data_IF_387679102166
#
_entry.id   IF_387679102166
#
_cell.length_a   1.000
_cell.length_b   1.000
_cell.length_c   1.000
_cell.angle_alpha   90.00
_cell.angle_beta   90.00
_cell.angle_gamma   90.00
#
_symmetry.space_group_name_H-M   'P 1'
#
loop_
_entity.id
_entity.type
_entity.pdbx_description
1 polymer ?
#
# COMPACT_ATOMS: atom_id res chain seq x y z
N UNK A 1 5.04 -23.60 21.90
CA UNK A 1 6.17 -23.81 21.82
C UNK A 1 7.04 -22.75 22.44
N UNK A 2 7.72 -23.16 23.63
CA UNK A 2 8.80 -21.98 24.19
C UNK A 2 9.92 -21.70 23.15
N UNK A 3 9.71 -20.04 22.65
CA UNK A 3 10.88 -19.52 21.67
C UNK A 3 12.43 -20.15 22.47
N UNK A 4 13.30 -20.61 21.66
CA UNK A 4 15.13 -20.59 22.57
C UNK A 4 15.68 -19.24 23.02
N UNK A 5 16.04 -19.50 23.92
CA UNK A 5 16.40 -18.23 24.57
C UNK A 5 17.62 -17.75 23.50
N UNK A 6 17.74 -16.27 23.51
CA UNK A 6 18.37 -15.26 22.42
C UNK A 6 19.94 -15.63 23.22
N UNK A 7 20.71 -15.99 21.88
CA UNK A 7 22.42 -15.95 22.24
C UNK A 7 23.21 -15.26 22.44
N UNK A 8 23.54 -14.93 23.41
CA UNK A 8 25.25 -13.97 23.78
C UNK A 8 25.52 -13.41 22.54
N UNK A 9 26.46 -12.80 22.05
CA UNK A 9 26.93 -12.24 21.19
C UNK A 9 28.34 -12.78 21.51
N UNK A 10 29.13 -13.62 20.03
CA UNK A 10 30.13 -14.79 20.10
C UNK A 10 30.35 -16.00 20.92
N UNK A 11 28.68 -16.49 21.16
CA UNK A 11 28.20 -17.40 21.75
C UNK A 11 28.00 -18.66 20.52
N UNK A 12 28.77 -19.96 20.38
CA UNK A 12 28.07 -20.76 19.35
C UNK A 12 26.51 -21.48 19.72
N UNK A 13 26.30 -21.09 18.58
CA UNK A 13 25.15 -21.97 18.63
C UNK A 13 25.24 -23.33 19.12
N UNK A 14 24.24 -24.79 19.66
CA UNK A 14 24.50 -25.28 19.96
C UNK A 14 23.72 -25.85 19.28
N UNK A 15 22.66 -25.42 18.03
CA UNK A 15 22.19 -26.24 17.10
C UNK A 15 23.14 -26.24 15.90
N UNK A 16 24.39 -25.59 15.87
CA UNK A 16 25.25 -25.15 14.38
C UNK A 16 25.51 -26.77 13.93
N UNK A 17 25.72 -27.76 14.75
CA UNK A 17 26.08 -28.65 13.72
C UNK A 17 25.19 -29.73 13.06
N UNK A 18 23.55 -29.60 13.98
CA UNK A 18 22.73 -29.69 13.58
C UNK A 18 21.90 -28.92 12.30
N UNK A 19 22.02 -27.96 11.99
CA UNK A 19 22.33 -27.15 10.85
C UNK A 19 23.01 -27.34 9.91
N UNK A 20 24.05 -27.39 10.42
CA UNK A 20 24.92 -27.63 9.06
C UNK A 20 24.76 -28.67 7.78
N UNK A 21 24.45 -29.90 9.20
CA UNK A 21 24.20 -31.63 8.77
C UNK A 21 23.00 -31.15 7.79
N UNK A 22 21.75 -30.52 8.27
CA UNK A 22 20.23 -30.24 7.63
C UNK A 22 20.38 -29.95 6.39
N UNK A 23 21.49 -28.73 6.34
CA UNK A 23 22.03 -27.67 5.22
C UNK A 23 22.51 -28.61 3.89
N UNK A 24 23.20 -29.52 4.74
CA UNK A 24 23.95 -30.40 3.94
C UNK A 24 23.48 -31.44 3.52
N UNK A 25 22.12 -32.04 4.04
CA UNK A 25 21.20 -32.90 3.40
C UNK A 25 20.36 -32.45 1.99
N UNK A 26 20.21 -31.22 1.84
CA UNK A 26 19.72 -30.73 1.31
C UNK A 26 18.69 -29.35 1.59
N UNK A 27 18.31 -29.00 2.87
CA UNK A 27 17.48 -28.19 3.49
C UNK A 27 17.44 -26.55 3.08
N UNK A 28 17.00 -26.34 2.66
CA UNK A 28 16.90 -24.24 2.79
C UNK A 28 16.48 -23.82 4.32
N UNK A 29 17.48 -22.68 4.54
CA UNK A 29 17.39 -22.47 5.69
C UNK A 29 15.81 -21.75 6.32
N UNK A 30 15.15 -21.73 5.40
CA UNK A 30 13.81 -21.48 6.12
C UNK A 30 13.14 -22.65 6.69
N UNK A 31 13.45 -23.50 5.51
CA UNK A 31 12.96 -25.16 6.40
C UNK A 31 13.40 -25.58 7.97
N UNK A 32 14.78 -25.13 8.14
CA UNK A 32 15.76 -25.68 9.06
C UNK A 32 15.21 -24.90 10.09
N UNK A 33 14.95 -23.60 9.81
CA UNK A 33 14.19 -22.37 10.70
C UNK A 33 12.71 -22.78 11.52
N UNK A 34 11.72 -23.27 10.30
CA UNK A 34 10.58 -23.18 10.70
C UNK A 34 10.50 -24.83 11.39
N UNK A 35 11.46 -26.00 11.12
CA UNK A 35 11.99 -27.21 12.37
C UNK A 35 11.91 -27.03 13.46
N UNK A 36 12.65 -25.70 13.77
CA UNK A 36 13.58 -25.29 15.35
C UNK A 36 12.58 -24.15 15.71
N UNK A 37 11.43 -23.98 15.07
CA UNK A 37 10.59 -22.72 15.97
C UNK A 37 10.92 -21.72 16.00
N UNK A 38 12.33 -21.29 14.53
CA UNK A 38 13.47 -20.14 14.64
C UNK A 38 13.21 -18.73 13.73
N UNK A 39 14.46 -18.13 14.04
CA UNK A 39 14.09 -16.94 12.37
C UNK A 39 14.61 -17.60 11.48
N UNK A 40 14.66 -17.42 10.43
CA UNK A 40 15.56 -17.70 8.95
C UNK A 40 17.16 -16.95 9.48
N UNK A 41 16.95 -15.60 10.14
CA UNK A 41 18.44 -14.85 10.13
C UNK A 41 19.01 -15.68 10.78
N UNK A 42 18.47 -16.01 11.97
CA UNK A 42 19.27 -16.83 12.96
C UNK A 42 20.42 -17.77 12.48
N UNK A 43 19.67 -18.97 11.65
CA UNK A 43 19.82 -20.13 10.57
C UNK A 43 21.33 -19.66 10.35
N UNK A 44 21.15 -18.78 9.44
CA UNK A 44 21.90 -17.96 8.44
C UNK A 44 22.85 -17.43 8.95
N UNK A 45 22.95 -16.86 10.14
CA UNK A 45 23.92 -16.24 10.57
C UNK A 45 24.67 -17.28 11.38
N UNK A 46 24.50 -18.03 12.37
CA UNK A 46 24.76 -19.36 12.63
C UNK A 46 26.05 -20.38 11.30
N UNK A 47 24.88 -20.21 10.56
CA UNK A 47 25.94 -21.19 9.48
C UNK A 47 27.23 -20.40 8.64
N UNK A 48 26.87 -19.35 8.51
CA UNK A 48 27.90 -18.29 7.91
C UNK A 48 29.35 -18.11 9.22
N UNK A 49 28.78 -17.92 9.96
CA UNK A 49 29.71 -18.06 11.49
C UNK A 49 31.19 -19.14 11.46
N UNK A 50 30.53 -20.21 10.60
CA UNK A 50 31.23 -21.42 11.02
C UNK A 50 31.83 -21.79 10.14
N UNK A 51 33.64 -22.01 10.71
CA UNK A 51 34.47 -22.07 9.46
C UNK A 51 34.14 -23.18 8.11
N UNK A 52 35.04 -22.98 7.08
CA UNK A 52 34.43 -23.49 5.89
C UNK A 52 33.58 -24.15 5.20
N UNK A 53 32.37 -23.30 6.31
CA UNK A 53 30.63 -23.33 5.54
C UNK A 53 30.64 -21.89 3.75
N UNK A 54 30.54 -22.93 3.05
CA UNK A 54 30.29 -22.65 1.98
C UNK A 54 28.87 -22.34 1.78
N UNK A 55 28.33 -21.50 1.19
CA UNK A 55 27.22 -21.38 0.64
C UNK A 55 26.37 -21.80 -0.51
N UNK A 56 25.74 -22.74 -0.65
CA UNK A 56 25.16 -23.76 -1.88
C UNK A 56 24.71 -22.57 -2.77
N UNK A 57 25.57 -22.47 -4.05
CA UNK A 57 25.28 -21.58 -5.27
C UNK A 57 23.99 -22.16 -5.43
N UNK A 58 22.70 -20.97 -5.09
CA UNK A 58 21.51 -20.89 -5.21
C UNK A 58 21.73 -21.25 -6.96
N UNK A 59 20.71 -22.74 -7.46
CA UNK A 59 20.85 -23.32 -7.95
C UNK A 59 20.09 -22.36 -9.27
N UNK A 60 20.45 -22.48 -10.75
CA UNK A 60 20.33 -21.50 -11.41
C UNK A 60 18.58 -21.37 -12.17
N UNK A 61 18.19 -22.56 -11.73
CA UNK A 61 16.00 -22.59 -11.36
C UNK A 61 15.91 -21.88 -10.43
N UNK A 62 16.35 -20.84 -9.23
CA UNK A 62 15.82 -20.69 -8.37
C UNK A 62 16.56 -18.91 -8.95
N UNK A 63 17.53 -18.75 -9.70
CA UNK A 63 17.99 -17.27 -10.41
C UNK A 63 17.06 -16.95 -11.82
N UNK A 64 16.95 -18.07 -12.48
CA UNK A 64 15.89 -17.92 -13.38
C UNK A 64 14.40 -18.27 -13.13
N UNK A 65 13.00 -17.41 -13.78
CA UNK A 65 13.08 -15.66 -13.60
C UNK A 65 12.29 -15.56 -12.41
N UNK A 66 12.21 -14.91 -10.98
CA UNK A 66 11.64 -14.42 -10.32
C UNK A 66 10.89 -13.53 -10.74
N UNK A 67 11.58 -12.75 -12.27
CA UNK A 67 10.61 -11.78 -12.90
C UNK A 67 9.59 -12.09 -14.09
N UNK A 68 10.05 -13.03 -14.50
CA UNK A 68 9.07 -14.14 -15.04
C UNK A 68 7.60 -14.42 -14.28
N UNK A 69 8.10 -15.17 -13.00
CA UNK A 69 6.85 -15.49 -12.16
C UNK A 69 6.12 -13.77 -11.38
N UNK A 70 6.79 -13.33 -11.37
CA UNK A 70 6.52 -11.92 -11.23
C UNK A 70 5.43 -11.27 -11.99
N UNK A 71 5.71 -11.75 -13.16
CA UNK A 71 4.79 -11.35 -14.23
C UNK A 71 3.46 -11.69 -14.19
N UNK A 72 3.90 -13.53 -14.40
CA UNK A 72 3.12 -14.30 -14.89
C UNK A 72 1.69 -13.98 -13.08
N UNK A 73 2.46 -13.64 -11.70
CA UNK A 73 1.38 -13.12 -10.79
C UNK A 73 0.71 -11.90 -11.31
N UNK A 74 1.37 -10.79 -11.68
CA UNK A 74 1.04 -9.46 -12.38
C UNK A 74 0.03 -9.24 -13.19
N UNK A 75 0.22 -10.26 -14.11
CA UNK A 75 -0.44 -10.41 -15.16
C UNK A 75 -2.36 -11.53 -14.73
N UNK A 76 -2.05 -12.01 -13.54
CA UNK A 76 -3.21 -12.66 -13.20
C UNK A 76 -3.76 -11.67 -12.49
N UNK A 77 -3.07 -10.80 -11.55
CA UNK A 77 -3.60 -9.53 -10.54
C UNK A 77 -4.38 -8.86 -11.59
N UNK A 78 -3.95 -8.33 -12.86
CA UNK A 78 -4.33 -7.49 -13.53
C UNK A 78 -6.01 -8.14 -14.21
N UNK A 79 -6.02 -9.22 -14.65
CA UNK A 79 -7.15 -10.01 -15.14
C UNK A 79 -8.28 -10.08 -13.84
N UNK A 80 -7.65 -9.70 -12.83
CA UNK A 80 -9.02 -10.29 -11.80
C UNK A 80 -9.52 -8.77 -11.19
N UNK A 81 -8.39 -8.15 -11.11
CA UNK A 81 -8.79 -6.74 -11.13
C UNK A 81 -9.72 -6.27 -12.26
N UNK A 82 -9.96 -6.17 -13.74
CA UNK A 82 -10.18 -6.55 -14.91
C UNK A 82 -11.58 -6.97 -15.15
N UNK A 83 -11.92 -7.96 -13.88
CA UNK A 83 -13.54 -8.54 -13.76
C UNK A 83 -13.54 -7.93 -12.90
N UNK A 84 -13.21 -7.63 -11.71
CA UNK A 84 -14.13 -6.78 -10.66
C UNK A 84 -13.92 -5.02 -11.24
N UNK A 85 -13.48 -4.26 -12.18
CA UNK A 85 -13.94 -3.48 -12.29
C UNK A 85 -15.32 -2.87 -13.24
N UNK A 86 -15.85 -2.64 -12.46
CA UNK A 86 -17.15 -2.23 -12.78
C UNK A 86 -17.36 -1.72 -14.50
N UNK A 87 -18.22 -2.22 -15.51
CA UNK A 87 -17.65 -1.42 -16.86
C UNK A 87 -18.12 -0.46 -15.78
N UNK A 88 -17.07 1.07 -16.97
CA UNK A 88 -16.95 2.49 -16.68
C UNK A 88 -18.63 2.54 -17.83
N UNK A 89 -19.99 2.40 -17.40
CA UNK A 89 -20.84 3.45 -17.60
C UNK A 89 -20.90 4.20 -16.99
N UNK A 90 -20.25 5.23 -17.20
CA UNK A 90 -20.85 6.61 -17.39
C UNK A 90 -21.82 6.73 -17.39
N UNK A 91 -22.45 6.64 -16.24
CA UNK A 91 -24.36 7.02 -16.79
C UNK A 91 -24.18 8.25 -15.56
N UNK A 92 -25.01 9.57 -16.23
CA UNK A 92 -25.17 10.26 -15.39
C UNK A 92 -25.79 10.02 -14.02
N UNK A 93 -26.52 9.27 -13.78
CA UNK A 93 -27.13 8.79 -12.61
C UNK A 93 -25.48 8.40 -11.57
N UNK A 94 -24.52 7.68 -12.27
CA UNK A 94 -23.19 7.25 -11.27
C UNK A 94 -22.79 8.49 -10.56
N UNK A 95 -22.38 9.48 -12.31
CA UNK A 95 -21.71 10.63 -11.76
C UNK A 95 -22.35 11.81 -10.66
N UNK A 96 -23.43 11.65 -10.86
CA UNK A 96 -24.53 12.81 -9.80
C UNK A 96 -24.69 11.58 -8.26
N UNK A 97 -24.44 10.45 -8.44
CA UNK A 97 -24.41 9.25 -6.69
C UNK A 97 -22.57 10.26 -6.44
N UNK A 98 -22.00 9.86 -7.14
CA UNK A 98 -20.74 10.21 -6.50
C UNK A 98 -20.10 11.77 -6.27
N UNK A 99 -20.54 12.45 -7.17
CA UNK A 99 -20.42 13.96 -6.65
C UNK A 99 -21.42 13.97 -5.00
N UNK A 100 -22.68 13.68 -4.96
CA UNK A 100 -23.65 13.66 -3.89
C UNK A 100 -22.58 12.50 -2.74
N UNK A 101 -21.93 12.12 -3.08
CA UNK A 101 -21.43 11.59 -1.88
C UNK A 101 -19.68 12.38 -1.48
N UNK A 102 -18.96 12.85 -2.53
CA UNK A 102 -18.06 13.53 -2.27
C UNK A 102 -18.75 15.15 -1.48
N UNK A 103 -19.75 15.62 -2.00
CA UNK A 103 -20.33 16.82 -0.94
C UNK A 103 -20.27 16.10 0.27
N UNK A 104 -21.08 15.02 0.42
CA UNK A 104 -21.62 15.16 2.23
C UNK A 104 -20.24 14.27 2.50
N UNK A 105 -18.89 13.87 1.85
CA UNK A 105 -18.01 13.73 3.06
C UNK A 105 -17.16 15.32 2.96
N UNK A 106 -17.30 16.03 2.47
CA UNK A 106 -16.83 17.42 2.71
C UNK A 106 -17.63 18.07 3.66
N UNK A 107 -19.29 18.19 3.37
CA UNK A 107 -19.74 18.88 4.47
C UNK A 107 -19.82 17.71 6.13
N UNK A 108 -19.50 16.88 6.37
CA UNK A 108 -19.42 15.89 7.71
C UNK A 108 -17.44 16.34 7.96
N UNK A 109 -17.34 16.90 7.23
CA UNK A 109 -15.27 17.60 7.52
C UNK A 109 -15.47 18.47 7.55
N UNK A 110 -16.00 19.72 7.58
CA UNK A 110 -16.61 21.17 7.85
C UNK A 110 -17.37 21.12 9.21
N UNK A 111 -18.39 19.91 9.05
CA UNK A 111 -18.61 19.71 10.92
C UNK A 111 -17.26 19.42 11.47
N UNK A 112 -16.56 18.87 11.79
CA UNK A 112 -15.82 18.24 12.55
C UNK A 112 -14.63 19.57 12.77
N UNK A 113 -14.44 20.20 11.94
CA UNK A 113 -13.24 20.76 11.64
C UNK A 113 -12.98 22.43 11.22
N UNK A 114 -14.12 23.12 10.35
CA UNK A 114 -14.34 24.48 10.56
C UNK A 114 -14.75 24.37 9.00
N UNK A 115 -15.31 25.36 8.50
CA UNK A 115 -14.97 25.75 6.77
C UNK A 115 -13.57 25.79 6.44
N UNK A 116 -13.52 25.31 5.03
CA UNK A 116 -12.61 25.74 4.38
C UNK A 116 -12.10 27.09 3.71
N UNK A 117 -11.47 28.00 4.55
CA UNK A 117 -11.00 29.41 3.35
C UNK A 117 -10.28 28.45 2.40
N UNK A 118 -10.72 29.24 0.71
CA UNK A 118 -10.38 28.74 -0.32
C UNK A 118 -10.22 30.52 -0.98
N UNK A 119 -9.44 30.25 -2.01
CA UNK A 119 -9.12 31.67 -2.91
C UNK A 119 -10.17 31.26 -4.07
N UNK A 120 -10.69 33.11 -4.62
CA UNK A 120 -11.31 33.31 -5.80
C UNK A 120 -11.23 32.29 -6.53
N UNK A 121 -10.13 31.44 -7.01
CA UNK A 121 -10.13 30.93 -8.30
C UNK A 121 -10.64 29.29 -8.03
N UNK A 122 -10.66 28.95 -6.68
CA UNK A 122 -10.67 27.54 -6.02
C UNK A 122 -12.24 27.72 -6.08
N UNK A 123 -13.51 28.73 -5.82
CA UNK A 123 -14.32 28.80 -5.92
C UNK A 123 -15.35 28.77 -7.51
N UNK A 124 -14.61 30.02 -7.97
CA UNK A 124 -14.95 29.25 -9.45
C UNK A 124 -14.77 27.85 -9.98
N UNK A 125 -13.80 26.96 -9.69
CA UNK A 125 -13.11 25.90 -10.21
C UNK A 125 -14.54 25.06 -9.46
N UNK A 126 -14.67 25.07 -8.44
CA UNK A 126 -15.82 24.18 -7.22
C UNK A 126 -16.88 24.49 -7.99
N UNK A 127 -17.57 26.06 -8.25
CA UNK A 127 -18.86 25.60 -9.06
C UNK A 127 -18.96 25.60 -10.69
N UNK A 128 -18.22 25.58 -11.46
CA UNK A 128 -17.93 24.96 -12.37
C UNK A 128 -18.13 23.06 -12.31
N UNK A 129 -17.66 22.64 -11.30
CA UNK A 129 -17.69 20.87 -11.18
C UNK A 129 -18.99 20.71 -10.63
N UNK A 130 -20.29 21.87 -10.64
CA UNK A 130 -21.35 21.96 -10.06
C UNK A 130 -21.54 22.09 -8.49
N UNK A 131 -21.00 23.07 -7.85
CA UNK A 131 -21.53 23.04 -6.60
C UNK A 131 -22.36 24.26 -6.39
N UNK A 132 -23.83 24.22 -6.08
CA UNK A 132 -24.28 25.66 -5.75
C UNK A 132 -23.66 26.27 -4.73
N UNK A 133 -24.16 28.08 -5.06
CA UNK A 133 -23.77 29.15 -4.02
C UNK A 133 -24.03 28.60 -2.50
N UNK A 134 -25.00 27.60 -2.60
CA UNK A 134 -25.41 27.57 -0.98
C UNK A 134 -24.20 26.46 -0.74
N UNK A 135 -24.06 25.52 -1.33
CA UNK A 135 -23.30 24.54 -0.56
C UNK A 135 -21.85 25.14 -0.85
N UNK A 136 -21.27 26.06 -1.28
CA UNK A 136 -20.25 26.79 -1.43
C UNK A 136 -20.03 27.92 0.07
N UNK A 137 -21.14 28.49 0.50
CA UNK A 137 -21.35 29.11 1.36
C UNK A 137 -21.40 28.28 2.77
N UNK A 138 -21.99 27.10 2.70
CA UNK A 138 -21.56 26.12 4.00
C UNK A 138 -20.18 25.12 4.22
N UNK A 139 -19.45 25.25 2.83
CA UNK A 139 -18.40 24.49 2.84
C UNK A 139 -17.33 25.24 3.00
N UNK A 140 -16.89 26.57 2.49
CA UNK A 140 -16.31 27.40 2.64
C UNK A 140 -16.18 28.79 3.23
N UNK A 141 -17.41 29.08 3.71
CA UNK A 141 -17.62 30.21 4.37
C UNK A 141 -17.61 31.43 3.34
N UNK A 142 -18.13 31.62 2.20
CA UNK A 142 -17.89 32.81 1.22
C UNK A 142 -19.39 32.89 1.20
N UNK A 143 -19.35 34.22 1.40
CA UNK A 143 -20.93 34.43 1.10
C UNK A 143 -21.61 33.91 -0.46
N UNK A 144 -23.12 34.03 -0.21
CA UNK A 144 -23.01 33.66 -1.77
C UNK A 144 -23.00 35.18 -3.13
N UNK A 145 -22.65 36.52 -2.74
CA UNK A 145 -22.98 37.75 -2.96
C UNK A 145 -21.13 37.61 -3.51
N UNK A 146 -20.24 36.99 -2.49
CA UNK A 146 -18.72 37.02 -2.78
C UNK A 146 -18.83 35.92 -3.89
N UNK A 147 -19.06 34.38 -3.66
CA UNK A 147 -18.67 33.68 -4.56
C UNK A 147 -19.64 33.97 -6.29
N UNK A 148 -20.72 34.57 -6.18
CA UNK A 148 -21.26 35.15 -7.23
C UNK A 148 -20.00 36.40 -8.17
N UNK A 149 -19.25 36.58 -7.32
CA UNK A 149 -18.43 37.84 -8.05
C UNK A 149 -16.82 36.98 -8.17
N UNK A 150 -16.94 36.20 -7.32
CA UNK A 150 -15.63 35.43 -7.48
C UNK A 150 -16.00 34.56 -8.92
N UNK A 151 -16.89 34.22 -9.44
CA UNK A 151 -17.26 33.25 -10.36
C UNK A 151 -17.66 33.81 -11.97
N UNK A 152 -17.90 35.35 -11.21
CA UNK A 152 -18.31 36.27 -12.58
C UNK A 152 -16.59 36.65 -12.80
N UNK A 153 -16.03 36.97 -12.12
CA UNK A 153 -14.64 37.63 -12.57
C UNK A 153 -13.62 36.14 -12.97
N UNK A 154 -13.85 35.11 -13.38
CA UNK A 154 -13.49 34.03 -14.09
C UNK A 154 -14.26 33.66 -14.75
N UNK A 155 -15.51 33.62 -15.15
CA UNK A 155 -16.13 32.94 -16.23
C UNK A 155 -15.87 33.39 -17.74
N UNK A 156 -14.74 33.55 -17.91
CA UNK A 156 -14.63 34.13 -19.36
C UNK A 156 -13.16 34.01 -19.27
N UNK A 157 -12.38 33.16 -18.93
CA UNK A 157 -10.73 32.99 -18.97
C UNK A 157 -10.68 31.61 -19.74
#
# INVERSE_FOLDING_TARGET
MRRPAPLKPGQPDPLSDQFAAEYEAGDSFGRIAARYGLDHQRVARTLRRRPGFVQRDISEACRLPHRETMDRIAARARRELELLRPAPTFTPSAAAAGISTAIRRMRDRVRSVGPLCVDSPTVAAVHSAGLTLDDIAELFAVSPAEAARAIAAHAGR
#
